data_IF_609266024555
#
_entry.id   IF_609266024555
#
_cell.length_a   1.000
_cell.length_b   1.000
_cell.length_c   1.000
_cell.angle_alpha   90.00
_cell.angle_beta   90.00
_cell.angle_gamma   90.00
#
_symmetry.space_group_name_H-M   'P 1'
#
loop_
_entity.id
_entity.type
_entity.pdbx_description
1 polymer ?
#
# COMPACT_ATOMS: atom_id res chain seq x y z
N UNK A 1 -6.16 15.55 -2.11
CA UNK A 1 -6.88 15.46 -3.49
C UNK A 1 -5.92 14.64 -4.27
N UNK A 2 -6.87 13.34 -5.55
CA UNK A 2 -6.11 13.16 -6.39
C UNK A 2 -5.76 14.17 -7.35
N UNK A 3 -6.27 15.00 -7.55
CA UNK A 3 -5.55 16.44 -8.13
C UNK A 3 -4.22 16.09 -8.05
N UNK A 4 -3.40 16.08 -6.97
CA UNK A 4 -2.18 16.56 -6.77
C UNK A 4 -1.22 15.11 -6.79
N UNK A 5 -1.90 13.60 -7.02
CA UNK A 5 -1.53 12.56 -7.53
C UNK A 5 -0.46 12.33 -8.57
N UNK A 6 0.60 12.49 -8.58
CA UNK A 6 1.38 12.61 -10.06
C UNK A 6 2.45 10.89 -10.65
N UNK A 7 1.67 10.06 -9.37
CA UNK A 7 2.25 8.67 -9.38
C UNK A 7 1.13 7.33 -9.22
N UNK A 8 1.19 6.71 -9.65
CA UNK A 8 -0.27 5.21 -9.50
C UNK A 8 0.64 4.04 -9.56
N UNK A 9 0.93 3.21 -8.62
CA UNK A 9 1.39 1.76 -8.45
C UNK A 9 0.30 1.16 -8.78
N UNK A 10 0.16 -0.27 -9.54
CA UNK A 10 -0.79 -0.96 -8.84
C UNK A 10 0.07 -2.67 -8.93
N UNK A 11 -0.12 -3.26 -8.01
CA UNK A 11 0.40 -4.19 -7.47
C UNK A 11 -0.31 -5.59 -7.11
N UNK A 12 -0.01 -6.76 -7.30
CA UNK A 12 -0.30 -8.00 -6.93
C UNK A 12 -0.34 -8.62 -5.54
N UNK A 13 -0.41 -7.51 -4.57
CA UNK A 13 0.34 -7.13 -3.01
C UNK A 13 -0.08 -8.67 -2.48
N UNK A 14 0.37 -9.66 -1.85
CA UNK A 14 -0.17 -10.83 -1.50
C UNK A 14 -0.87 -10.70 -0.27
N UNK A 15 -0.82 -10.27 0.93
CA UNK A 15 -1.70 -9.86 2.05
C UNK A 15 -2.71 -9.15 1.67
N UNK A 16 -2.32 -7.74 1.46
CA UNK A 16 -3.36 -6.44 1.03
C UNK A 16 -4.45 -7.33 0.22
N UNK A 17 -3.77 -8.16 -0.88
CA UNK A 17 -4.53 -8.82 -2.02
C UNK A 17 -6.04 -9.77 -0.68
N UNK A 18 -5.70 -10.92 0.30
CA UNK A 18 -6.12 -11.29 0.90
C UNK A 18 -7.54 -10.75 1.72
N UNK A 19 -6.67 -9.66 2.19
CA UNK A 19 -7.99 -8.27 2.46
C UNK A 19 -9.06 -8.24 1.76
N UNK A 20 -8.79 -7.84 0.14
CA UNK A 20 -9.51 -7.67 -0.61
C UNK A 20 -10.31 -9.43 -1.06
N UNK A 21 -9.96 -10.13 -0.94
CA UNK A 21 -10.69 -11.66 -1.47
C UNK A 21 -11.53 -11.79 -0.28
N UNK A 22 -11.14 -11.99 1.20
CA UNK A 22 -11.76 -12.02 2.50
C UNK A 22 -13.04 -10.59 3.08
N UNK A 23 -12.84 -9.60 2.06
CA UNK A 23 -13.61 -7.93 2.29
C UNK A 23 -13.36 -7.54 3.49
N UNK A 24 -12.51 -7.59 3.87
CA UNK A 24 -12.03 -7.46 5.63
C UNK A 24 -11.69 -6.03 5.19
N UNK A 25 -12.22 -4.95 6.52
CA UNK A 25 -11.88 -3.45 6.19
C UNK A 25 -10.59 -3.34 6.63
N UNK A 26 -9.97 -2.61 6.26
CA UNK A 26 -8.09 -1.91 6.65
C UNK A 26 -8.38 -1.18 7.66
N UNK A 27 -7.75 -1.45 8.47
CA UNK A 27 -7.74 -0.86 10.14
C UNK A 27 -6.47 -1.07 10.46
N UNK A 28 -5.76 0.24 10.64
CA UNK A 28 -4.32 0.72 10.68
C UNK A 28 -3.65 -0.12 11.78
N UNK A 29 -2.77 -1.16 12.48
CA UNK A 29 -2.13 -2.13 13.80
C UNK A 29 -0.86 -2.01 13.35
N UNK A 30 0.00 -0.90 12.93
CA UNK A 30 0.96 -0.77 13.04
C UNK A 30 1.06 1.08 13.31
N UNK A 31 2.05 1.49 13.88
CA UNK A 31 2.30 3.15 13.54
C UNK A 31 2.56 3.66 11.88
N UNK A 32 3.34 3.01 11.01
CA UNK A 32 3.45 3.01 10.07
C UNK A 32 1.92 2.98 9.02
N UNK A 33 0.96 1.87 9.54
CA UNK A 33 -0.39 1.73 8.98
C UNK A 33 -1.42 3.37 9.20
N UNK A 34 -1.07 3.90 10.11
CA UNK A 34 -1.47 5.44 10.42
C UNK A 34 -1.15 6.53 8.85
N UNK A 35 -0.65 5.71 7.97
CA UNK A 35 -0.81 6.47 6.75
C UNK A 35 -1.69 6.48 6.24
N UNK A 36 -2.85 5.41 6.44
CA UNK A 36 -3.75 5.03 6.15
C UNK A 36 -4.96 5.38 7.16
N UNK A 37 -4.87 6.25 7.68
CA UNK A 37 -5.87 6.83 9.03
C UNK A 37 -7.31 7.17 7.99
N UNK A 38 -7.18 7.76 7.17
CA UNK A 38 -9.03 7.96 6.30
C UNK A 38 -9.21 6.43 5.68
N UNK A 39 -8.21 5.06 6.04
CA UNK A 39 -8.99 3.91 5.57
C UNK A 39 -8.55 3.59 3.96
N UNK A 40 -8.88 2.74 3.50
CA UNK A 40 -8.40 1.74 2.06
C UNK A 40 -9.87 0.96 1.95
N UNK A 41 -10.17 2.27 0.70
CA UNK A 41 -11.56 1.20 0.62
C UNK A 41 -11.20 0.33 -0.86
N UNK A 42 -12.36 -0.92 -0.42
CA UNK A 42 -12.32 -1.85 -1.42
C UNK A 42 -13.04 -1.61 -2.57
N UNK A 43 -12.64 -1.88 -4.17
CA UNK A 43 -13.25 -1.59 -5.25
C UNK A 43 -14.15 -2.87 -5.71
N UNK A 44 -14.93 -2.83 -5.79
CA UNK A 44 -16.37 -4.32 -5.67
C UNK A 44 -15.66 -4.56 -7.02
N UNK A 45 -15.72 -4.53 -8.00
CA UNK A 45 -15.53 -5.02 -9.23
C UNK A 45 -14.46 -5.83 -9.51
N UNK A 46 -15.18 -7.23 -9.69
CA UNK A 46 -13.61 -8.61 -10.23
C UNK A 46 -13.33 -8.49 -11.25
N UNK A 47 -13.09 -7.72 -12.14
CA UNK A 47 -12.21 -7.30 -13.65
C UNK A 47 -11.43 -6.41 -13.69
N UNK A 48 -10.66 -5.92 -14.59
CA UNK A 48 -9.67 -5.56 -15.01
C UNK A 48 -9.66 -3.83 -15.04
N UNK A 49 -9.06 -3.29 -14.53
CA UNK A 49 -9.52 -1.78 -15.09
C UNK A 49 -8.79 -1.57 -16.72
N UNK A 50 -9.82 -1.23 -17.31
CA UNK A 50 -9.29 -1.28 -18.32
C UNK A 50 -10.13 -0.22 -19.68
N UNK A 51 -11.11 0.57 -19.04
CA UNK A 51 -11.72 1.88 -19.37
C UNK A 51 -11.59 3.06 -18.57
N UNK A 52 -11.88 3.81 -19.34
CA UNK A 52 -11.69 5.45 -18.89
C UNK A 52 -12.90 5.52 -17.73
N UNK A 53 -14.22 5.09 -18.21
CA UNK A 53 -15.17 5.02 -17.17
C UNK A 53 -15.05 4.06 -15.67
N UNK A 54 -14.04 3.04 -15.89
CA UNK A 54 -13.94 2.26 -14.62
C UNK A 54 -12.61 3.26 -14.05
N UNK A 55 -12.09 3.51 -14.66
CA UNK A 55 -10.72 4.58 -13.83
C UNK A 55 -11.34 5.89 -13.26
N UNK A 56 -12.04 6.18 -13.99
CA UNK A 56 -13.29 7.25 -12.96
C UNK A 56 -14.02 6.70 -11.99
N UNK A 57 -14.59 5.41 -12.11
CA UNK A 57 -15.14 4.91 -10.64
C UNK A 57 -13.88 4.48 -9.53
N UNK A 58 -13.26 4.18 -9.99
CA UNK A 58 -11.42 4.34 -8.88
C UNK A 58 -11.06 5.19 -8.86
N UNK A 59 -10.94 5.80 -9.39
CA UNK A 59 -10.48 7.71 -9.08
C UNK A 59 -11.62 7.79 -7.89
N UNK A 60 -13.21 7.83 -8.47
CA UNK A 60 -13.80 8.09 -7.20
C UNK A 60 -14.17 7.84 -5.92
N UNK A 61 -13.58 6.30 -6.16
CA UNK A 61 -13.33 5.48 -4.62
C UNK A 61 -12.66 6.06 -3.60
N UNK A 62 -11.44 5.89 -4.27
CA UNK A 62 -10.00 6.67 -3.96
C UNK A 62 -10.76 8.27 -2.87
N UNK A 63 -10.98 8.65 -4.05
CA UNK A 63 -11.24 9.92 -3.54
C UNK A 63 -9.56 10.77 -2.76
N UNK A 64 -9.85 11.28 -1.70
CA UNK A 64 -8.28 11.81 -0.77
C UNK A 64 -7.26 10.87 -0.33
N UNK A 65 -7.85 9.55 -0.61
CA UNK A 65 -7.29 8.37 0.32
C UNK A 65 -6.06 7.86 -0.28
N UNK A 66 -4.65 7.46 -0.22
CA UNK A 66 -3.67 6.95 -0.43
C UNK A 66 -4.08 5.12 -1.22
N UNK A 67 -4.80 4.78 -1.22
CA UNK A 67 -4.85 3.49 -2.01
C UNK A 67 -5.95 2.99 -1.85
N UNK A 68 -6.27 1.94 -2.81
CA UNK A 68 -7.49 0.93 -2.41
C UNK A 68 -7.16 0.15 -2.43
N UNK A 69 -8.02 -1.28 -2.13
CA UNK A 69 -8.12 -2.57 -2.70
C UNK A 69 -8.70 -2.92 -3.97
N UNK A 70 -8.29 -3.95 -4.82
CA UNK A 70 -9.13 -4.81 -5.74
C UNK A 70 -9.34 -6.05 -5.27
N UNK A 71 -11.14 -5.92 -5.58
CA UNK A 71 -11.76 -7.47 -5.36
C UNK A 71 -10.76 -8.31 -6.12
N UNK A 72 -10.26 -9.23 -4.96
CA UNK A 72 -9.30 -10.58 -5.83
C UNK A 72 -8.46 -10.38 -6.91
N UNK A 73 -7.71 -9.07 -6.83
CA UNK A 73 -6.63 -8.72 -8.16
C UNK A 73 -5.42 -8.27 -7.33
N UNK A 74 -5.69 -7.09 -6.22
CA UNK A 74 -4.67 -6.51 -5.97
C UNK A 74 -4.92 -5.39 -5.00
N UNK A 75 -4.11 -4.22 -5.07
CA UNK A 75 -4.25 -2.49 -4.69
C UNK A 75 -3.58 -2.10 -5.97
N UNK A 76 -4.06 -0.59 -5.60
CA UNK A 76 -3.62 0.69 -6.22
C UNK A 76 -3.32 1.41 -5.41
N UNK A 77 -1.83 2.30 -5.34
CA UNK A 77 -1.75 2.67 -4.41
C UNK A 77 -1.37 4.32 -5.03
N UNK A 78 -1.56 5.77 -4.50
CA UNK A 78 -1.30 6.71 -4.84
C UNK A 78 -0.33 7.51 -4.30
N UNK A 79 0.51 8.30 -5.39
CA UNK A 79 1.26 9.36 -4.41
C UNK A 79 2.06 10.46 -5.28
N UNK A 80 2.65 11.80 -4.95
CA UNK A 80 2.95 12.87 -5.40
C UNK A 80 4.10 12.16 -6.03
N UNK A 81 4.07 11.40 -6.18
CA UNK A 81 5.61 11.27 -6.95
C UNK A 81 5.84 9.20 -6.60
N UNK A 82 6.88 8.55 -7.43
CA UNK A 82 7.22 7.24 -6.96
C UNK A 82 7.30 7.19 -5.70
N UNK A 83 8.22 7.63 -5.26
CA UNK A 83 7.95 7.44 -3.38
C UNK A 83 7.68 7.38 -2.68
N UNK A 84 6.44 7.80 -2.89
CA UNK A 84 5.04 8.23 -1.82
C UNK A 84 4.38 6.63 -2.63
N UNK A 85 4.40 6.90 -3.71
CA UNK A 85 3.61 5.63 -4.33
C UNK A 85 4.50 4.11 -3.97
N UNK A 86 5.39 3.90 -3.77
CA UNK A 86 6.17 2.54 -3.69
C UNK A 86 5.71 2.72 -2.25
N UNK A 87 6.37 3.58 -1.51
CA UNK A 87 5.71 3.52 0.31
C UNK A 87 4.68 3.22 0.57
N UNK A 88 3.87 4.12 -0.02
CA UNK A 88 2.00 3.03 0.40
C UNK A 88 2.33 2.03 0.49
N UNK A 89 2.82 1.67 -1.00
CA UNK A 89 2.16 0.11 -1.41
C UNK A 89 3.10 -0.64 -0.33
N UNK A 90 4.30 -0.79 0.06
CA UNK A 90 4.97 -1.35 1.05
C UNK A 90 4.36 -1.61 2.06
N UNK A 91 3.83 -0.23 2.90
CA UNK A 91 3.09 -0.23 3.88
C UNK A 91 1.82 -0.57 4.28
N UNK A 92 1.17 -0.49 3.02
CA UNK A 92 -0.04 -1.62 2.99
C UNK A 92 -0.12 -3.02 3.24
N UNK A 93 0.85 -3.22 2.59
CA UNK A 93 1.32 -5.19 2.67
C UNK A 93 1.63 -5.32 3.63
N UNK A 94 3.20 -4.65 4.26
CA UNK A 94 3.60 -4.73 5.90
C UNK A 94 2.00 -5.23 6.53
N UNK A 95 1.43 -4.00 6.92
CA UNK A 95 0.26 -3.68 7.95
C UNK A 95 -0.23 -4.86 7.81
N UNK A 96 -1.13 -5.18 6.43
CA UNK A 96 -2.10 -6.16 6.43
C UNK A 96 -1.24 -7.66 6.64
N UNK A 97 0.03 -7.74 6.41
CA UNK A 97 0.44 -9.06 7.01
C UNK A 97 0.65 -9.10 8.23
N UNK A 98 1.31 -8.00 8.64
CA UNK A 98 1.32 -8.02 10.58
C UNK A 98 -0.03 -8.67 10.97
N UNK A 99 -1.24 -7.81 10.70
CA UNK A 99 -2.68 -7.96 11.23
C UNK A 99 -2.82 -9.19 10.74
N UNK A 100 -3.09 -10.11 9.99
CA UNK A 100 -3.02 -11.28 9.44
C UNK A 100 -2.33 -12.12 10.99
N UNK A 101 -0.87 -12.34 10.48
CA UNK A 101 -0.30 -12.80 11.95
C UNK A 101 -0.17 -13.18 12.97
N UNK A 102 -0.75 -11.51 13.56
CA UNK A 102 -1.20 -11.16 14.98
C UNK A 102 -2.29 -11.48 15.56
N UNK A 103 -3.45 -11.90 13.90
CA UNK A 103 -4.70 -12.07 14.39
C UNK A 103 -4.88 -13.92 14.39
N UNK A 104 -3.05 -14.53 14.21
CA UNK A 104 -3.31 -15.96 14.63
C UNK A 104 -2.74 -15.61 16.43
N UNK A 105 -2.47 -15.11 16.93
CA UNK A 105 -1.99 -15.22 18.14
C UNK A 105 -2.68 -14.74 19.46
N UNK A 106 -4.11 -13.86 18.45
CA UNK A 106 -5.31 -12.85 19.72
C UNK A 106 -5.98 -12.19 19.03
N UNK A 107 -7.14 -11.11 19.67
CA UNK A 107 -7.66 -10.51 19.05
C UNK A 107 -6.76 -9.07 18.57
N UNK A 108 -7.16 -8.52 17.93
CA UNK A 108 -6.25 -7.36 17.35
C UNK A 108 -6.93 -6.26 17.81
N UNK A 109 -6.15 -5.35 18.24
CA UNK A 109 -5.75 -3.91 18.96
C UNK A 109 -5.41 -2.99 17.27
N UNK A 110 -6.81 -2.27 17.51
CA UNK A 110 -6.66 -1.32 16.13
C UNK A 110 -5.90 0.29 16.60
N UNK A 111 -5.33 0.79 15.79
CA UNK A 111 -5.04 2.08 16.44
C UNK A 111 -6.52 2.81 16.30
N UNK A 112 -6.90 4.03 16.81
CA UNK A 112 -8.01 4.82 16.95
C UNK A 112 -7.29 5.69 15.36
N UNK A 113 -8.65 6.56 14.66
CA UNK A 113 -8.16 7.70 13.96
C UNK A 113 -7.11 8.92 15.04
N UNK A 114 -7.60 9.02 16.47
CA UNK A 114 -7.07 10.20 16.85
C UNK A 114 -5.57 9.57 17.25
N UNK A 115 -5.12 8.52 17.16
CA UNK A 115 -3.74 8.04 17.46
C UNK A 115 -2.85 8.35 16.22
N UNK A 116 -3.59 7.98 15.21
CA UNK A 116 -3.05 7.88 13.85
C UNK A 116 -2.49 9.16 13.30
N UNK A 117 -3.78 10.17 13.51
CA UNK A 117 -3.35 11.75 13.13
C UNK A 117 -2.28 12.17 14.09
N UNK A 118 -1.95 11.68 15.36
CA UNK A 118 -0.96 12.30 16.40
C UNK A 118 0.56 11.94 15.93
N UNK A 119 0.64 10.43 15.39
CA UNK A 119 1.73 10.05 15.14
C UNK A 119 2.77 10.57 14.00
N UNK A 120 2.21 10.85 12.80
CA UNK A 120 2.94 11.68 11.65
C UNK A 120 2.51 12.71 10.87
N UNK A 121 3.17 13.62 10.59
CA UNK A 121 2.94 15.10 9.95
C UNK A 121 2.93 14.44 8.65
N UNK A 122 2.56 15.54 7.44
CA UNK A 122 2.83 15.20 5.86
C UNK A 122 4.61 15.16 5.57
N UNK A 123 5.31 15.67 5.85
CA UNK A 123 6.55 15.79 5.77
C UNK A 123 7.21 14.39 6.72
N UNK A 124 6.83 14.29 7.58
CA UNK A 124 7.15 12.46 8.30
C UNK A 124 7.23 11.21 7.73
N UNK A 125 6.16 11.41 6.50
CA UNK A 125 5.62 10.69 5.43
C UNK A 125 6.60 10.76 4.62
N UNK A 126 6.55 12.37 4.02
CA UNK A 126 7.78 12.35 2.99
C UNK A 126 9.39 12.01 3.18
N UNK A 127 9.79 11.98 4.52
CA UNK A 127 10.74 11.75 4.77
C UNK A 127 11.14 10.49 4.79
N UNK A 128 10.64 9.62 4.98
CA UNK A 128 10.20 8.35 5.47
C UNK A 128 10.04 7.08 4.15
N UNK A 129 8.93 7.66 2.91
CA UNK A 129 8.76 7.79 1.44
C UNK A 129 10.43 7.77 1.06
N UNK A 130 11.15 8.92 0.68
CA UNK A 130 12.44 9.25 0.40
C UNK A 130 13.28 7.94 1.39
N UNK A 131 13.52 7.58 2.22
CA UNK A 131 14.11 6.88 2.81
C UNK A 131 14.45 5.66 2.53
N UNK A 132 12.82 4.90 2.41
CA UNK A 132 12.39 3.61 1.65
C UNK A 132 12.81 3.34 0.05
N UNK A 133 12.59 4.65 -0.44
CA UNK A 133 13.10 4.64 -1.90
C UNK A 133 14.66 4.35 -2.17
N UNK A 134 15.63 5.25 -1.15
CA UNK A 134 17.10 4.96 -1.70
C UNK A 134 17.11 3.95 -1.02
N UNK A 135 16.80 3.21 0.33
CA UNK A 135 17.09 1.97 0.25
C UNK A 135 16.83 1.05 -0.66
N UNK A 136 15.89 0.73 -1.33
CA UNK A 136 15.12 0.12 -2.83
C UNK A 136 16.07 0.25 -3.76
N UNK A 137 16.49 1.36 -4.07
CA UNK A 137 17.34 1.50 -5.21
C UNK A 137 18.79 1.46 -4.74
N UNK A 138 19.54 1.65 -3.81
CA UNK A 138 20.76 0.41 -3.28
C UNK A 138 20.90 -0.69 -2.98
N UNK A 139 19.22 -1.15 -2.59
CA UNK A 139 19.61 -2.13 -2.95
C UNK A 139 19.77 -3.38 -4.70
N UNK A 140 18.92 -2.25 -5.42
CA UNK A 140 18.52 -2.91 -7.05
C UNK A 140 20.13 -2.86 -7.57
N UNK A 141 20.93 -1.34 -7.34
CA UNK A 141 21.92 -1.27 -7.60
C UNK A 141 23.32 -2.37 -7.18
N UNK A 142 23.06 -3.35 -5.91
CA UNK A 142 23.88 -3.94 -5.72
C UNK A 142 23.83 -5.03 -6.21
N UNK A 143 22.54 -5.54 -6.51
CA UNK A 143 21.46 -6.38 -7.57
C UNK A 143 22.23 -7.05 -8.58
N UNK A 144 22.24 -5.68 -9.69
CA UNK A 144 22.54 -5.42 -11.17
C UNK A 144 24.36 -5.97 -10.87
N UNK A 145 25.11 -5.53 -9.81
CA UNK A 145 26.42 -5.76 -9.61
C UNK A 145 26.53 -7.06 -9.43
N UNK A 146 25.89 -7.83 -9.19
CA UNK A 146 26.48 -9.67 -8.68
C UNK A 146 26.28 -9.88 -10.31
N UNK A 147 27.26 -11.09 -10.24
CA UNK A 147 27.62 -12.04 -11.66
C UNK A 147 26.40 -12.74 -11.55
N UNK A 148 25.87 -13.06 -12.97
CA UNK A 148 24.90 -13.97 -13.17
C UNK A 148 24.88 -15.16 -11.96
N UNK A 149 25.01 -15.74 -11.23
CA UNK A 149 25.21 -16.93 -10.80
C UNK A 149 23.59 -17.63 -10.76
N UNK A 150 23.32 -17.95 -12.02
CA UNK A 150 22.19 -19.13 -11.86
C UNK A 150 21.28 -19.61 -11.29
N UNK A 151 21.12 -18.70 -10.04
CA UNK A 151 19.73 -18.79 -8.98
C UNK A 151 19.88 -17.47 -8.81
N UNK A 152 17.87 -17.48 -9.57
CA UNK A 152 17.14 -16.18 -8.61
C UNK A 152 16.50 -16.57 -7.56
N UNK A 153 16.44 -15.11 -6.66
CA UNK A 153 15.82 -15.50 -5.51
C UNK A 153 14.42 -15.70 -5.13
N UNK A 154 13.66 -16.19 -6.10
CA UNK A 154 12.61 -16.94 -6.09
C UNK A 154 12.30 -18.52 -6.87
N UNK A 155 12.22 -19.26 -5.68
CA UNK A 155 12.21 -20.84 -5.79
C UNK A 155 10.87 -20.83 -4.54
#
# INVERSE_FOLDING_TARGET
>A
HLADALAVAHLHSPYATLYAIARREFRPVTLQGALFADGVPLYPEAQLVKTTAQGERLVKLIGHRRAALLRGHGIVAVGRDLEEALFASLILEDDTRKAMQAATLGELEFFSEGECRAFATEDDWRRRAHRAWNYFAQLEARWDRQPATGAGPLA
#
